data_IF_551318905681
#
_entry.id   IF_551318905681
#
_cell.length_a   1.000
_cell.length_b   1.000
_cell.length_c   1.000
_cell.angle_alpha   90.00
_cell.angle_beta   90.00
_cell.angle_gamma   90.00
#
_symmetry.space_group_name_H-M   'P 1'
#
loop_
_entity.id
_entity.type
_entity.pdbx_description
1 polymer ?
#
# COMPACT_ATOMS: atom_id res chain seq x y z
N UNK A 1 14.25 -0.49 14.74
CA UNK A 1 12.78 -0.25 15.05
C UNK A 1 11.61 0.16 13.83
N UNK A 2 10.87 0.22 13.01
CA UNK A 2 9.65 0.59 12.60
C UNK A 2 9.01 1.39 13.43
N UNK A 3 8.76 2.53 12.74
CA UNK A 3 8.30 4.08 13.60
C UNK A 3 6.69 3.61 13.93
N UNK A 4 5.67 3.48 14.47
CA UNK A 4 4.39 3.18 14.39
C UNK A 4 3.47 4.51 13.47
N UNK A 5 4.72 5.69 13.70
CA UNK A 5 4.03 6.61 12.57
C UNK A 5 3.98 6.42 10.89
N UNK A 6 4.77 5.35 10.55
CA UNK A 6 5.10 4.68 9.25
C UNK A 6 3.92 3.43 9.00
N UNK A 7 3.89 3.02 9.99
CA UNK A 7 2.46 1.79 9.66
C UNK A 7 1.35 2.93 9.72
N UNK A 8 0.96 3.84 10.59
CA UNK A 8 -0.27 4.63 10.37
C UNK A 8 -0.36 5.49 8.96
N UNK A 9 0.52 5.93 8.48
CA UNK A 9 0.45 7.10 7.45
C UNK A 9 0.43 5.71 6.02
N UNK A 10 1.17 4.93 6.01
CA UNK A 10 1.09 3.62 5.04
C UNK A 10 -0.68 3.31 4.97
N UNK A 11 -1.33 2.91 6.12
CA UNK A 11 -2.61 2.26 6.37
C UNK A 11 -3.66 3.41 5.93
N UNK A 12 -2.96 4.95 6.28
CA UNK A 12 -4.02 6.23 6.00
C UNK A 12 -3.96 5.78 4.07
N UNK A 13 -2.41 5.82 3.48
CA UNK A 13 -2.62 5.95 2.11
C UNK A 13 -3.38 4.96 1.45
N UNK A 14 -3.39 3.35 2.46
CA UNK A 14 -4.14 2.42 1.45
C UNK A 14 -5.34 2.37 1.63
N UNK A 15 -6.07 3.19 2.89
CA UNK A 15 -8.03 2.94 2.78
C UNK A 15 -8.25 4.79 2.20
N UNK A 16 -7.34 5.67 2.05
CA UNK A 16 -7.86 6.82 1.41
C UNK A 16 -7.50 6.51 -0.17
N UNK A 17 -6.59 6.20 -0.71
CA UNK A 17 -6.29 5.76 -2.21
C UNK A 17 -6.25 4.76 -3.22
N UNK A 18 -6.15 3.86 -2.39
CA UNK A 18 -5.92 2.53 -3.17
C UNK A 18 -7.22 1.46 -3.08
N UNK A 19 -7.86 2.06 -1.59
CA UNK A 19 -9.09 0.79 -1.16
C UNK A 19 -9.94 0.37 -2.50
N UNK A 20 -9.49 -0.47 -2.79
CA UNK A 20 -10.04 -1.46 -4.10
C UNK A 20 -11.75 -2.09 -3.68
N UNK A 21 -11.70 -2.27 -2.12
CA UNK A 21 -12.72 -2.90 -1.46
C UNK A 21 -13.82 -2.05 -1.15
N UNK A 22 -13.81 -0.43 -1.43
CA UNK A 22 -14.24 0.51 -0.93
C UNK A 22 -14.78 -0.21 1.13
N UNK A 23 -13.42 -0.44 1.74
CA UNK A 23 -13.41 -0.63 3.15
C UNK A 23 -13.23 0.77 3.66
N UNK A 24 -12.81 1.88 3.44
CA UNK A 24 -12.36 3.14 3.72
C UNK A 24 -13.94 3.51 4.17
N UNK A 25 -14.98 3.23 3.81
CA UNK A 25 -16.21 3.20 4.35
C UNK A 25 -16.71 3.09 5.66
N UNK A 26 -16.28 1.87 6.04
CA UNK A 26 -16.38 1.77 7.54
C UNK A 26 -15.39 1.37 8.35
N UNK A 27 -15.40 2.23 9.15
CA UNK A 27 -14.33 2.68 10.11
C UNK A 27 -13.81 1.06 11.11
N UNK A 28 -14.59 0.23 10.90
CA UNK A 28 -14.41 -0.91 11.53
C UNK A 28 -13.72 -2.37 11.14
N UNK A 29 -13.30 -1.98 9.35
CA UNK A 29 -12.63 -2.56 9.04
C UNK A 29 -11.31 -2.25 8.12
N UNK A 30 -10.80 -1.17 9.67
CA UNK A 30 -9.55 -0.47 8.75
C UNK A 30 -8.42 -0.76 8.93
N UNK A 31 -8.41 -1.73 10.06
CA UNK A 31 -7.35 -2.75 10.03
C UNK A 31 -7.65 -3.82 8.52
N UNK A 32 -7.87 -4.00 8.19
CA UNK A 32 -7.68 -4.94 7.13
C UNK A 32 -6.90 -5.20 6.08
N UNK A 33 -6.32 -4.04 5.64
CA UNK A 33 -5.50 -3.42 5.01
C UNK A 33 -3.78 -3.74 5.65
N UNK A 34 -3.94 -4.10 7.20
CA UNK A 34 -2.74 -4.23 8.03
C UNK A 34 -1.77 -5.66 7.71
N UNK A 35 -2.07 -5.93 6.88
CA UNK A 35 -1.89 -7.70 6.55
C UNK A 35 -0.59 -6.99 5.67
N UNK A 36 -1.00 -6.05 4.61
CA UNK A 36 -0.27 -5.76 3.53
C UNK A 36 0.94 -4.73 3.71
N UNK A 37 0.95 -4.10 4.99
CA UNK A 37 1.95 -3.01 5.84
C UNK A 37 3.17 -3.34 5.36
N UNK A 38 3.15 -5.04 6.24
CA UNK A 38 5.05 -5.65 6.48
C UNK A 38 5.54 -5.80 4.60
N UNK A 39 4.66 -5.86 3.95
CA UNK A 39 5.35 -6.20 2.44
C UNK A 39 5.60 -4.97 1.68
N UNK A 40 5.28 -3.88 2.01
CA UNK A 40 4.91 -2.59 1.37
C UNK A 40 6.30 -2.35 2.21
N UNK A 41 6.56 -2.02 3.56
CA UNK A 41 8.17 -1.96 4.19
C UNK A 41 8.99 -2.44 3.89
N UNK A 42 8.62 -3.75 3.17
CA UNK A 42 10.19 -4.40 2.81
C UNK A 42 10.55 -4.06 2.06
N UNK A 43 9.47 -4.08 0.71
CA UNK A 43 10.34 -2.97 -0.46
C UNK A 43 10.81 -1.52 -0.16
N UNK A 44 10.24 -0.79 0.94
CA UNK A 44 10.53 0.08 0.88
C UNK A 44 12.17 0.23 1.67
N UNK A 45 12.05 -0.75 2.13
CA UNK A 45 13.96 -1.10 2.92
C UNK A 45 15.18 -1.35 2.09
N UNK A 46 14.23 -2.65 1.38
CA UNK A 46 15.34 -2.96 0.17
C UNK A 46 15.41 -3.13 -0.98
N UNK A 47 14.48 -2.79 -1.64
CA UNK A 47 14.77 -2.63 -3.25
C UNK A 47 13.53 -1.56 -3.47
N UNK A 48 13.78 -0.07 -2.83
CA UNK A 48 12.52 1.14 -3.00
C UNK A 48 12.48 1.35 -4.77
N UNK A 49 11.36 0.55 -4.88
CA UNK A 49 10.98 1.60 -6.59
C UNK A 49 9.64 1.21 -6.86
N UNK A 50 8.59 2.08 -7.82
CA UNK A 50 7.78 2.35 -7.97
C UNK A 50 7.11 1.18 -8.58
N UNK A 51 7.90 0.33 -9.70
CA UNK A 51 7.14 -1.10 -10.03
C UNK A 51 7.05 -1.78 -9.05
N UNK A 52 8.18 -1.69 -8.30
CA UNK A 52 8.00 -2.93 -7.26
C UNK A 52 6.51 -3.04 -6.28
N UNK A 53 5.84 -1.71 -6.12
CA UNK A 53 5.27 -1.29 -5.34
C UNK A 53 3.65 -1.27 -6.06
N UNK A 54 3.88 -0.76 -7.45
CA UNK A 54 2.37 -1.41 -8.15
C UNK A 54 2.30 -2.87 -8.57
N UNK A 55 3.23 -3.89 -8.41
CA UNK A 55 3.70 -4.95 -8.70
C UNK A 55 2.83 -5.52 -7.46
N UNK A 56 3.27 -5.67 -6.51
CA UNK A 56 2.78 -5.95 -5.26
C UNK A 56 1.17 -5.39 -4.95
N UNK A 57 1.00 -4.16 -5.08
CA UNK A 57 -0.71 -4.03 -5.29
C UNK A 57 -1.39 -4.68 -6.31
N UNK A 58 -0.85 -4.84 -7.76
CA UNK A 58 -1.52 -5.53 -8.05
C UNK A 58 -1.87 -6.88 -8.25
N UNK A 59 -0.92 -7.13 -7.29
CA UNK A 59 -0.69 -8.98 -6.63
C UNK A 59 -1.97 -9.31 -5.99
N UNK A 60 -2.18 -8.34 -5.00
CA UNK A 60 -2.76 -8.58 -3.89
C UNK A 60 -4.31 -8.48 -4.39
N UNK A 61 -4.36 -7.28 -5.17
CA UNK A 61 -6.20 -6.93 -5.49
C UNK A 61 -6.48 -8.59 -6.55
N UNK A 62 -5.41 -8.96 -7.57
CA UNK A 62 -5.86 -10.25 -8.08
C UNK A 62 -5.84 -11.43 -7.52
N UNK A 63 -4.85 -11.73 -6.28
CA UNK A 63 -4.89 -12.99 -5.43
C UNK A 63 -5.59 -13.29 -4.31
N UNK A 64 -5.39 -11.78 -4.00
CA UNK A 64 -6.24 -11.99 -2.37
C UNK A 64 -7.63 -11.35 -2.42
N UNK A 65 -7.95 -10.55 -3.21
CA UNK A 65 -9.30 -9.82 -4.03
C UNK A 65 -9.94 -10.18 -4.82
N UNK A 66 -9.27 -11.46 -5.94
CA UNK A 66 -9.69 -11.47 -7.45
C UNK A 66 -10.43 -10.53 -8.21
N UNK A 67 -9.67 -9.68 -7.68
CA UNK A 67 -9.60 -8.03 -8.73
C UNK A 67 -8.79 -8.16 -10.12
N UNK A 68 -9.35 -9.21 -11.04
CA UNK A 68 -8.94 -9.11 -12.30
C UNK A 68 -8.56 -7.85 -13.28
N UNK A 69 -7.51 -7.59 -13.98
CA UNK A 69 -7.16 -6.57 -15.11
C UNK A 69 -6.98 -5.17 -14.74
N UNK A 70 -6.36 -5.11 -13.53
CA UNK A 70 -6.26 -3.58 -12.42
C UNK A 70 -5.19 -2.90 -13.29
N UNK A 71 -5.62 -1.71 -13.83
CA UNK A 71 -5.10 -0.50 -14.33
C UNK A 71 -3.91 -0.12 -13.90
N UNK A 72 -2.37 -0.37 -14.10
CA UNK A 72 -1.44 0.16 -13.28
C UNK A 72 -1.11 1.72 -13.44
N UNK A 73 -2.14 2.00 -14.16
CA UNK A 73 -1.83 3.69 -14.60
C UNK A 73 -2.77 4.36 -13.50
N UNK A 74 -3.58 3.68 -12.67
CA UNK A 74 -4.41 4.52 -11.01
C UNK A 74 -3.40 3.95 -10.57
N UNK A 75 -2.73 2.74 -10.11
CA UNK A 75 -2.08 2.12 -9.52
C UNK A 75 -0.24 3.46 -9.13
N UNK A 76 -0.22 3.69 -10.05
CA UNK A 76 1.24 5.03 -10.17
C UNK A 76 1.48 5.89 -9.31
N UNK A 77 0.12 6.75 -9.26
CA UNK A 77 0.02 8.07 -7.81
C UNK A 77 -0.21 7.29 -6.13
N UNK A 78 -0.70 6.50 -6.24
CA UNK A 78 -0.22 5.47 -5.11
C UNK A 78 1.13 4.47 -4.95
N UNK A 79 1.50 4.27 -5.41
CA UNK A 79 2.90 3.82 -5.40
C UNK A 79 3.75 4.82 -5.20
N UNK A 80 3.24 5.96 -5.95
CA UNK A 80 4.38 7.22 -5.56
C UNK A 80 4.16 8.11 -4.16
N UNK A 81 3.04 7.88 -3.61
CA UNK A 81 3.03 8.44 -2.55
C UNK A 81 3.64 6.85 -1.53
N UNK A 82 3.69 5.88 -1.12
CA UNK A 82 4.06 4.95 -0.48
C UNK A 82 5.51 5.05 -0.90
N UNK A 83 6.31 5.04 -1.64
CA UNK A 83 7.44 5.76 -1.83
C UNK A 83 7.77 6.72 -1.06
N UNK A 84 7.58 7.89 -1.42
CA UNK A 84 7.59 9.03 -0.41
C UNK A 84 7.86 8.80 0.88
N UNK A 85 6.62 8.00 1.64
CA UNK A 85 7.15 7.25 2.96
C UNK A 85 8.15 6.90 3.29
N UNK A 86 9.12 6.14 2.24
CA UNK A 86 10.29 5.88 2.81
C UNK A 86 11.62 6.84 2.99
N UNK A 87 10.94 7.63 1.84
CA UNK A 87 11.88 9.08 1.40
C UNK A 87 12.15 9.84 3.08
N UNK A 88 10.15 10.05 3.44
CA UNK A 88 10.25 11.07 4.56
C UNK A 88 11.17 9.93 6.24
N UNK A 89 10.85 9.00 6.21
CA UNK A 89 11.42 8.32 7.38
C UNK A 89 12.76 7.46 7.50
N UNK A 90 13.41 7.40 6.52
CA UNK A 90 14.79 7.22 5.82
C UNK A 90 14.52 5.42 5.90
N UNK A 91 13.57 4.65 5.31
CA UNK A 91 13.34 3.74 5.47
C UNK A 91 13.27 3.61 4.36
#
# INVERSE_FOLDING_TARGET
MIKNEVITEIRTILIKDWDPLGIGANLNLGDEYDGYIGSIIHILMYSPSIESIISLLKKIEDEDMGIENTNTKYLYPIATKLMKIGEKFHI
#
